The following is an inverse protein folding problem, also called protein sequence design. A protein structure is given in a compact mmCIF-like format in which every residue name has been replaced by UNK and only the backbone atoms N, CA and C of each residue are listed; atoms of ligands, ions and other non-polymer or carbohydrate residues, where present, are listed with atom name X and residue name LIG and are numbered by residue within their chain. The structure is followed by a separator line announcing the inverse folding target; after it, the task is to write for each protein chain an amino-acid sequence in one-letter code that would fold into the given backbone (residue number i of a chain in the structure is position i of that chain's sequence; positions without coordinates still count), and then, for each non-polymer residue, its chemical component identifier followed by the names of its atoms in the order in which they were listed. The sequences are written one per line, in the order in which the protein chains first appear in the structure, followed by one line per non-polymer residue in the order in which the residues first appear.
data_IF_227535643779
#
_entry.id   IF_227535643779
#
_cell.length_a   1.000
_cell.length_b   1.000
_cell.length_c   1.000
_cell.angle_alpha   90.00
_cell.angle_beta   90.00
_cell.angle_gamma   90.00
#
_symmetry.space_group_name_H-M   'P 1'
#
loop_
_entity.id
_entity.type
_entity.pdbx_description
1 polymer ?
#
# COMPACT_ATOMS: atom_id res chain seq x y z
N UNK A 1 -0.63 -9.73 20.10
CA UNK A 1 -0.04 -8.94 18.85
C UNK A 1 0.80 -9.81 17.64
N UNK A 2 1.97 -10.37 18.54
CA UNK A 2 3.16 -10.91 17.93
C UNK A 2 2.79 -12.01 17.18
N UNK A 3 1.59 -13.06 17.50
CA UNK A 3 0.79 -14.45 16.91
C UNK A 3 0.19 -13.57 15.86
N UNK A 4 -0.71 -12.91 16.21
CA UNK A 4 -1.40 -12.01 14.28
C UNK A 4 -0.62 -11.96 13.86
N UNK A 5 0.44 -11.27 13.71
CA UNK A 5 1.46 -10.78 13.11
C UNK A 5 2.32 -11.44 12.14
N UNK A 6 2.82 -12.97 12.92
CA UNK A 6 3.44 -13.79 12.61
C UNK A 6 2.18 -14.47 11.44
N UNK A 7 1.14 -14.78 11.79
CA UNK A 7 0.53 -15.60 11.03
C UNK A 7 0.03 -14.59 9.93
N UNK A 8 0.18 -13.42 9.87
CA UNK A 8 -0.25 -12.92 8.25
C UNK A 8 1.46 -12.40 7.42
N UNK A 9 2.09 -13.06 8.24
CA UNK A 9 3.44 -13.45 7.48
C UNK A 9 3.45 -14.55 6.75
N UNK A 10 2.85 -15.52 7.75
CA UNK A 10 3.39 -17.06 6.88
C UNK A 10 1.98 -17.03 5.35
N UNK A 11 1.13 -16.02 5.43
CA UNK A 11 0.08 -16.34 4.71
C UNK A 11 0.81 -15.40 3.43
N UNK A 12 1.23 -14.26 3.91
CA UNK A 12 1.91 -13.61 2.79
C UNK A 12 2.78 -14.41 1.97
N UNK A 13 3.95 -15.35 2.83
CA UNK A 13 5.01 -16.36 2.47
C UNK A 13 4.16 -17.08 1.30
N UNK A 14 3.36 -17.78 2.10
CA UNK A 14 2.22 -18.59 0.60
C UNK A 14 1.65 -18.50 -0.12
N UNK A 15 0.74 -17.65 0.02
CA UNK A 15 0.12 -17.48 -0.86
C UNK A 15 0.21 -16.14 -2.02
N UNK A 16 1.28 -15.37 -1.36
CA UNK A 16 1.72 -13.80 -2.25
C UNK A 16 2.73 -13.66 -2.62
N UNK A 17 3.86 -15.00 -2.62
CA UNK A 17 4.73 -15.44 -3.58
C UNK A 17 4.74 -14.61 -4.62
N UNK A 18 4.06 -14.64 -5.73
CA UNK A 18 4.13 -14.24 -7.06
C UNK A 18 3.73 -12.60 -7.21
N UNK A 19 2.92 -12.02 -6.29
CA UNK A 19 2.64 -10.88 -6.23
C UNK A 19 4.01 -10.20 -5.77
N UNK A 20 5.06 -10.56 -4.86
CA UNK A 20 6.53 -10.42 -4.61
C UNK A 20 7.20 -10.23 -5.87
N UNK A 21 7.18 -11.60 -6.87
CA UNK A 21 7.88 -11.26 -8.27
C UNK A 21 7.46 -10.21 -8.91
N UNK A 22 5.99 -10.07 -9.36
CA UNK A 22 5.30 -8.67 -10.28
C UNK A 22 6.16 -7.88 -9.41
N UNK A 23 5.90 -7.70 -8.25
CA UNK A 23 6.39 -6.46 -7.65
C UNK A 23 8.34 -5.85 -7.90
N UNK A 24 8.92 -6.83 -7.79
CA UNK A 24 10.24 -6.95 -8.04
C UNK A 24 10.31 -6.63 -9.46
N UNK A 25 10.03 -7.82 -10.36
CA UNK A 25 10.10 -7.26 -11.70
C UNK A 25 10.06 -5.75 -12.29
N UNK A 26 9.24 -5.19 -11.33
CA UNK A 26 8.20 -3.90 -12.19
C UNK A 26 9.81 -2.89 -11.40
N UNK A 27 9.93 -3.44 -10.19
CA UNK A 27 11.09 -2.32 -9.84
C UNK A 27 12.32 -2.52 -10.71
N UNK A 28 12.48 -3.65 -11.18
CA UNK A 28 14.04 -3.48 -11.86
C UNK A 28 13.43 -3.39 -13.47
N UNK A 29 12.51 -3.88 -13.95
CA UNK A 29 12.33 -3.02 -15.75
C UNK A 29 12.09 -1.29 -15.00
N UNK A 30 11.73 -1.00 -13.98
CA UNK A 30 12.25 0.77 -13.80
C UNK A 30 13.44 1.24 -13.23
N UNK A 31 14.31 0.28 -12.68
CA UNK A 31 15.60 0.62 -12.51
C UNK A 31 16.41 1.00 -13.92
N UNK A 32 15.92 -0.18 -15.12
CA UNK A 32 16.33 0.08 -16.01
C UNK A 32 15.59 0.40 -17.52
N UNK A 33 14.68 1.28 -17.42
CA UNK A 33 13.98 2.43 -18.30
C UNK A 33 14.60 4.11 -17.78
N UNK A 34 14.63 4.49 -19.00
CA UNK A 34 14.34 6.20 -18.62
C UNK A 34 13.10 6.69 -18.03
N UNK A 35 12.10 6.04 -18.58
CA UNK A 35 10.76 6.75 -18.18
C UNK A 35 10.20 5.76 -16.23
N UNK A 36 11.00 5.31 -15.73
CA UNK A 36 11.45 5.03 -14.23
C UNK A 36 10.35 5.24 -13.58
N UNK A 37 9.70 6.17 -13.35
CA UNK A 37 8.89 6.67 -12.45
C UNK A 37 7.49 6.24 -12.36
N UNK A 38 6.89 5.85 -13.27
CA UNK A 38 5.80 4.61 -13.45
C UNK A 38 6.10 3.38 -13.08
N UNK A 39 6.93 2.73 -13.53
CA UNK A 39 7.17 1.07 -12.79
C UNK A 39 7.23 1.31 -11.20
N UNK A 40 7.71 2.17 -10.74
CA UNK A 40 8.61 2.83 -9.16
C UNK A 40 6.95 2.87 -8.70
N UNK A 41 5.73 3.88 -9.02
CA UNK A 41 4.47 4.04 -8.55
C UNK A 41 3.50 2.47 -8.58
N UNK A 42 3.92 2.46 -10.00
CA UNK A 42 2.68 1.03 -9.98
C UNK A 42 3.04 -0.05 -8.80
N UNK A 43 4.86 -0.18 -9.04
CA UNK A 43 5.33 -1.28 -8.09
C UNK A 43 4.96 -0.67 -5.82
N UNK A 44 4.96 0.15 -6.01
CA UNK A 44 4.36 1.04 -4.79
C UNK A 44 2.52 0.39 -4.08
N UNK A 45 1.66 0.77 -5.68
CA UNK A 45 0.51 0.55 -5.85
C UNK A 45 -0.09 -0.60 -5.42
N UNK A 46 0.77 -1.73 -5.60
CA UNK A 46 1.03 -2.84 -5.64
C UNK A 46 1.21 -3.78 -4.49
N UNK A 47 2.66 -3.22 -3.32
CA UNK A 47 2.38 -3.44 -2.44
C UNK A 47 1.56 -3.21 -1.52
N UNK A 48 0.80 -1.77 -1.48
CA UNK A 48 -0.23 -1.62 -0.48
C UNK A 48 -1.34 -2.02 -0.70
N UNK A 49 -1.79 -3.50 -1.73
CA UNK A 49 -2.86 -4.32 -2.09
C UNK A 49 -2.75 -5.33 -1.28
N UNK A 50 -1.36 -5.90 -0.71
CA UNK A 50 -1.25 -7.13 -0.07
C UNK A 50 -2.17 -7.54 0.94
N UNK A 51 -1.68 -6.32 1.61
CA UNK A 51 -2.49 -6.14 3.38
C UNK A 51 -4.19 -6.48 3.41
N UNK A 52 -4.49 -6.00 2.35
CA UNK A 52 -5.91 -5.55 1.76
C UNK A 52 -6.47 -7.03 1.35
N UNK A 53 -5.67 -7.82 0.47
CA UNK A 53 -5.84 -9.06 0.07
C UNK A 53 -5.59 -10.57 1.03
N UNK A 54 -4.35 -10.39 2.34
CA UNK A 54 -4.50 -11.47 3.48
C UNK A 54 -5.92 -10.71 4.28
N UNK A 55 -6.73 -10.09 4.35
CA UNK A 55 -7.59 -9.45 4.85
C UNK A 55 -9.09 -10.70 4.33
N UNK A 56 -8.87 -10.27 2.97
CA UNK A 56 -9.61 -11.35 1.86
C UNK A 56 -10.09 -12.77 2.45
N UNK A 57 -8.65 -13.33 2.72
CA UNK A 57 -8.64 -14.79 2.57
C UNK A 57 -8.77 -15.09 4.23
N UNK A 58 -8.65 -14.49 5.36
CA UNK A 58 -9.30 -14.47 6.78
C UNK A 58 -10.45 -14.04 6.76
N UNK A 59 -10.98 -13.29 5.96
CA UNK A 59 -13.05 -13.44 5.60
C UNK A 59 -13.02 -14.66 4.87
N UNK A 60 -12.62 -14.98 3.81
CA UNK A 60 -13.08 -16.93 2.94
C UNK A 60 -12.84 -17.78 4.01
N UNK A 61 -11.49 -17.89 5.10
CA UNK A 61 -11.59 -19.19 5.60
C UNK A 61 -12.50 -18.90 7.00
N UNK A 62 -13.58 -18.19 7.23
CA UNK A 62 -13.77 -17.37 8.21
C UNK A 62 -13.14 -17.36 9.77
N UNK A 63 -11.61 -16.57 9.75
CA UNK A 63 -10.82 -16.30 10.33
C UNK A 63 -11.36 -15.09 11.78
N UNK A 64 -12.31 -14.70 11.07
CA UNK A 64 -13.18 -13.23 12.09
C UNK A 64 -13.43 -14.17 13.08
N UNK A 65 -14.46 -15.29 12.46
CA UNK A 65 -15.37 -16.19 13.70
C UNK A 65 -14.55 -16.53 14.38
N UNK A 66 -13.46 -17.41 14.44
CA UNK A 66 -12.96 -18.33 15.17
C UNK A 66 -11.90 -16.79 16.53
N UNK A 67 -11.48 -15.64 16.05
CA UNK A 67 -10.82 -14.73 15.99
C UNK A 67 -11.55 -13.74 17.43
N UNK A 68 -12.89 -14.49 17.37
CA UNK A 68 -13.98 -13.78 18.24
C UNK A 68 -14.16 -14.97 19.48
N UNK A 69 -13.90 -15.85 19.08
CA UNK A 69 -13.74 -16.76 20.28
C UNK A 69 -12.44 -17.06 21.08
N UNK A 70 -11.39 -15.59 20.91
CA UNK A 70 -10.55 -15.91 21.92
C UNK A 70 -10.34 -14.42 22.34
N UNK A 71 -9.56 -14.64 23.50
CA UNK A 71 -9.23 -13.48 24.42
C UNK A 71 -8.30 -12.22 24.13
N UNK A 72 -9.29 -11.72 22.66
CA UNK A 72 -8.96 -10.08 21.94
C UNK A 72 -9.34 -9.81 21.80
N UNK A 73 -9.01 -8.44 22.18
CA UNK A 73 -9.92 -7.08 21.97
C UNK A 73 -10.23 -6.89 20.23
N UNK A 74 -11.60 -6.34 20.23
CA UNK A 74 -11.15 -5.82 18.50
C UNK A 74 -10.60 -4.73 17.81
N UNK A 75 -10.44 -3.94 19.19
CA UNK A 75 -8.89 -3.00 18.87
C UNK A 75 -7.81 -3.74 18.64
N UNK A 76 -7.36 -4.90 19.02
CA UNK A 76 -5.97 -5.35 18.89
C UNK A 76 -5.55 -5.79 17.29
N UNK A 77 -7.03 -6.64 16.98
CA UNK A 77 -7.30 -7.30 15.72
C UNK A 77 -7.24 -6.03 14.74
N UNK A 78 -7.99 -4.53 15.08
CA UNK A 78 -7.63 -3.96 13.43
C UNK A 78 -6.20 -3.33 13.70
N UNK A 79 -5.84 -3.20 15.28
CA UNK A 79 -3.98 -3.11 15.15
C UNK A 79 -3.21 -3.64 14.44
N UNK A 80 -3.57 -4.86 14.71
CA UNK A 80 -2.14 -6.11 13.79
C UNK A 80 -2.25 -6.00 12.38
N UNK A 81 -3.40 -5.60 12.03
CA UNK A 81 -3.65 -5.17 10.34
C UNK A 81 -3.11 -4.07 9.71
N UNK A 82 -3.51 -3.24 10.46
CA UNK A 82 -2.55 -2.12 10.12
C UNK A 82 -1.31 -1.81 10.55
N UNK A 83 -0.86 -2.52 11.14
CA UNK A 83 0.17 -2.51 11.45
C UNK A 83 1.45 -3.55 10.42
N UNK A 84 1.21 -4.28 10.23
CA UNK A 84 1.15 -5.77 9.31
C UNK A 84 1.29 -4.73 8.06
N UNK A 85 0.43 -3.97 7.55
CA UNK A 85 -0.09 -3.19 6.47
C UNK A 85 1.46 -2.06 6.18
N UNK A 86 1.42 -1.23 7.35
CA UNK A 86 2.45 -0.17 7.73
C UNK A 86 3.86 -1.12 6.98
N UNK A 87 4.17 -1.92 7.97
CA UNK A 87 5.48 -2.76 7.73
C UNK A 87 5.77 -2.81 6.50
N UNK A 88 4.73 -3.72 5.49
CA UNK A 88 4.93 -4.09 4.43
C UNK A 88 4.96 -2.67 3.08
N UNK A 89 4.32 -1.76 3.78
CA UNK A 89 4.29 -0.93 2.60
C UNK A 89 5.59 -0.21 2.81
N UNK A 90 6.17 0.09 3.92
CA UNK A 90 7.71 0.61 4.01
C UNK A 90 8.38 -0.31 3.30
N UNK A 91 8.44 -1.53 3.21
CA UNK A 91 9.70 -2.53 2.75
C UNK A 91 9.77 -2.45 1.15
N UNK A 92 8.31 -1.79 0.56
CA UNK A 92 7.99 -1.52 -0.72
C UNK A 92 8.75 0.11 -1.06
N UNK A 93 8.34 0.77 -0.13
CA UNK A 93 8.67 1.93 -0.71
C UNK A 93 10.30 1.86 -0.23
N UNK A 94 10.95 1.63 0.45
CA UNK A 94 12.13 1.45 0.54
C UNK A 94 12.74 0.82 -0.90
N UNK A 95 12.10 -0.25 -1.11
CA UNK A 95 12.90 -1.18 -2.54
C UNK A 95 12.61 -0.34 -3.63
N UNK A 96 11.75 0.65 -3.76
CA UNK A 96 11.07 1.83 -5.21
C UNK A 96 12.24 2.98 -4.55
N UNK A 97 12.56 3.55 -3.59
CA UNK A 97 13.46 4.45 -3.49
C UNK A 97 14.77 3.59 -3.51
N UNK A 98 15.45 3.07 -3.42
CA UNK A 98 16.60 2.46 -3.80
C UNK A 98 16.95 2.07 -5.23
N UNK A 99 15.60 1.38 -5.91
CA UNK A 99 15.64 0.74 -7.58
C UNK A 99 15.43 2.31 -7.62
N UNK A 100 14.92 3.53 -7.83
CA UNK A 100 14.68 4.84 -8.26
C UNK A 100 16.18 5.68 -7.97
N UNK A 101 16.61 5.38 -6.98
CA UNK A 101 18.41 5.74 -6.65
C UNK A 101 19.18 5.33 -8.07
N UNK A 102 19.16 4.25 -7.72
CA UNK A 102 19.68 3.34 -8.74
C UNK A 102 19.54 4.00 -10.61
N UNK A 103 17.99 4.12 -10.84
CA UNK A 103 17.81 4.47 -12.44
C UNK A 103 18.54 6.02 -12.80
N UNK A 104 18.58 6.80 -10.92
CA UNK A 104 18.80 8.01 -11.60
C UNK A 104 21.01 7.98 -11.98
N UNK A 105 21.41 6.90 -11.33
CA UNK A 105 22.69 7.14 -11.16
C UNK A 105 22.79 6.30 -12.73
N UNK A 106 22.35 5.69 -13.24
CA UNK A 106 22.18 4.76 -14.50
C UNK A 106 22.08 5.99 -15.66
N UNK A 107 21.05 6.82 -15.56
CA UNK A 107 20.26 7.43 -16.11
C UNK A 107 19.94 9.00 -17.02
N UNK A 108 20.95 9.28 -15.26
CA UNK A 108 20.72 11.14 -15.13
C UNK A 108 21.91 11.30 -14.45
N UNK A 109 22.99 11.07 -15.00
CA UNK A 109 24.34 11.69 -14.78
C UNK A 109 24.84 11.71 -13.14
N UNK A 110 24.04 10.57 -12.57
CA UNK A 110 24.18 10.70 -11.14
C UNK A 110 23.70 11.41 -10.22
N UNK A 111 22.30 12.81 -10.75
CA UNK A 111 21.86 13.48 -9.91
C UNK A 111 20.89 12.84 -9.35
N UNK A 112 21.07 13.00 -7.95
CA UNK A 112 19.87 12.39 -6.96
C UNK A 112 18.84 13.27 -6.42
N UNK A 113 19.01 14.44 -7.16
CA UNK A 113 18.35 15.60 -6.30
C UNK A 113 16.76 15.67 -6.30
N UNK A 114 16.66 14.87 -7.26
CA UNK A 114 15.01 14.49 -7.44
C UNK A 114 14.69 13.03 -6.33
N UNK A 115 15.24 12.24 -5.63
CA UNK A 115 15.23 11.44 -4.69
C UNK A 115 14.07 12.00 -3.62
N UNK A 116 14.81 12.63 -3.50
CA UNK A 116 13.33 13.01 -2.21
C UNK A 116 12.17 13.44 -2.49
N UNK A 117 12.01 13.78 -3.38
CA UNK A 117 10.63 14.16 -3.72
C UNK A 117 10.14 13.32 -4.36
N UNK A 118 10.74 12.35 -5.52
CA UNK A 118 10.35 10.90 -5.53
C UNK A 118 9.77 10.05 -4.52
N UNK A 119 10.42 9.61 -3.65
CA UNK A 119 10.25 9.32 -2.52
C UNK A 119 9.23 9.53 -1.56
N UNK A 120 9.22 10.80 -1.22
CA UNK A 120 7.85 11.06 -0.56
C UNK A 120 6.01 10.68 -1.63
N UNK A 121 6.43 10.80 -2.55
CA UNK A 121 5.31 10.41 -3.71
C UNK A 121 5.34 8.52 -3.84
N UNK A 122 6.39 8.13 -3.42
CA UNK A 122 6.21 6.66 -3.56
C UNK A 122 5.83 6.06 -2.04
N UNK A 123 5.89 6.79 -0.75
CA UNK A 123 5.82 6.31 0.13
C UNK A 123 4.20 6.75 0.52
N UNK A 124 3.38 7.96 0.04
CA UNK A 124 2.12 8.17 -0.35
C UNK A 124 1.68 7.29 -0.90
N UNK A 125 2.14 6.88 -2.06
CA UNK A 125 1.46 5.72 -3.16
C UNK A 125 1.46 4.86 -2.26
N UNK A 126 2.30 4.21 -1.85
CA UNK A 126 2.37 2.66 -0.93
C UNK A 126 1.48 2.43 0.24
N UNK A 127 1.16 3.26 0.91
CA UNK A 127 0.23 3.27 2.16
C UNK A 127 -1.83 3.79 2.00
N UNK A 128 -1.33 4.21 0.55
CA UNK A 128 -2.67 4.81 0.04
C UNK A 128 -3.91 4.14 -0.07
N UNK A 129 -3.94 2.70 -0.92
CA UNK A 129 -4.70 1.55 -0.79
C UNK A 129 -4.56 1.05 0.50
N UNK A 130 -3.95 1.50 1.60
CA UNK A 130 -4.67 0.83 2.97
C UNK A 130 -5.20 1.72 3.66
N UNK A 131 -5.11 2.92 3.44
CA UNK A 131 -6.08 3.53 3.85
C UNK A 131 -7.33 4.29 3.70
N UNK A 132 -7.68 3.54 1.94
CA UNK A 132 -8.53 4.14 0.98
C UNK A 132 -9.72 2.50 2.00
N UNK A 133 -9.05 1.41 1.74
CA UNK A 133 -9.83 0.30 1.73
C UNK A 133 -9.96 -0.61 2.93
N UNK A 134 -9.02 0.09 3.80
CA UNK A 134 -8.76 -1.25 5.06
C UNK A 134 -10.23 -0.61 5.86
N UNK A 135 -10.90 0.44 6.03
CA UNK A 135 -12.14 0.85 6.46
C UNK A 135 -13.37 0.44 6.03
N UNK A 136 -13.42 0.26 4.78
CA UNK A 136 -14.00 -0.19 3.82
C UNK A 136 -14.65 -1.64 4.03
N UNK A 137 -13.17 -2.39 3.98
CA UNK A 137 -13.33 -3.49 4.10
C UNK A 137 -13.90 -4.42 5.23
N UNK A 138 -13.38 -3.57 6.24
CA UNK A 138 -13.58 -4.28 8.06
C UNK A 138 -15.23 -3.94 8.12
N UNK A 139 -15.67 -2.72 7.26
CA UNK A 139 -17.01 -2.16 7.53
C UNK A 139 -18.25 -3.23 6.71
N UNK A 140 -17.91 -3.37 5.25
CA UNK A 140 -18.69 -3.75 4.62
C UNK A 140 -18.45 -5.76 3.75
N UNK A 141 -17.53 -5.75 4.42
CA UNK A 141 -16.85 -7.37 4.12
C UNK A 141 -15.94 -6.93 2.50
N UNK A 142 -15.42 -7.93 2.50
CA UNK A 142 -14.24 -8.10 0.93
C UNK A 142 -15.06 -7.77 -0.11
N UNK A 143 -16.41 -8.64 -0.30
CA UNK A 143 -17.06 -8.61 -1.64
C UNK A 143 -17.19 -7.54 -2.30
N UNK A 144 -17.74 -6.71 -1.44
CA UNK A 144 -18.52 -4.75 -1.63
C UNK A 144 -16.85 -4.54 -1.27
N UNK A 145 -16.03 -4.89 -0.49
CA UNK A 145 -14.51 -3.81 -1.03
C UNK A 145 -14.33 -3.66 -2.44
N UNK A 146 -14.04 -5.27 -2.68
CA UNK A 146 -13.34 -5.94 -3.81
C UNK A 146 -13.96 -4.70 -5.21
N UNK A 147 -15.13 -4.21 -5.25
CA UNK A 147 -15.81 -3.51 -6.52
C UNK A 147 -15.26 -2.34 -6.24
N UNK A 148 -14.80 -1.40 -4.75
CA UNK A 148 -14.75 -0.15 -4.26
C UNK A 148 -12.79 -0.53 -4.83
N UNK A 149 -12.27 -1.22 -4.80
CA UNK A 149 -10.91 -1.61 -5.08
C UNK A 149 -10.79 -1.06 -6.18
N UNK A 150 -11.69 -1.99 -6.97
CA UNK A 150 -10.98 -1.81 -8.74
C UNK A 150 -11.55 -0.65 -9.24
N UNK A 151 -12.72 0.41 -8.61
CA UNK A 151 -13.06 1.75 -9.54
C UNK A 151 -11.51 2.10 -9.06
N UNK A 152 -11.60 2.06 -7.84
CA UNK A 152 -10.47 3.11 -7.06
C UNK A 152 -8.71 3.26 -8.00
N UNK A 153 -8.83 2.03 -8.10
CA UNK A 153 -7.21 0.98 -8.24
C UNK A 153 -7.25 1.58 -9.93
N UNK A 154 -8.83 1.34 -11.07
CA UNK A 154 -8.98 2.08 -12.52
C UNK A 154 -9.06 3.30 -12.75
N UNK A 155 -9.32 4.28 -11.54
CA UNK A 155 -9.61 5.80 -11.30
C UNK A 155 -8.16 6.33 -11.12
N UNK A 156 -7.44 5.47 -10.20
CA UNK A 156 -6.07 6.23 -10.11
C UNK A 156 -5.03 5.73 -11.22
N UNK A 157 -5.84 4.44 -11.98
CA UNK A 157 -4.67 4.04 -13.00
C UNK A 157 -4.98 5.45 -14.56
N UNK A 158 -6.36 4.95 -14.54
CA UNK A 158 -6.77 6.40 -15.46
C UNK A 158 -5.78 7.55 -15.58
N UNK A 159 -5.99 8.24 -13.90
CA UNK A 159 -5.28 9.95 -13.70
C UNK A 159 -3.81 9.25 -14.20
N UNK A 160 -2.93 8.57 -13.64
CA UNK A 160 -2.03 8.29 -14.14
C UNK A 160 -1.69 8.04 -15.75
N UNK A 161 -2.35 7.22 -16.41
CA UNK A 161 -2.50 7.04 -18.10
C UNK A 161 -2.71 8.65 -18.22
N UNK A 162 -3.55 9.41 -18.11
CA UNK A 162 -3.95 10.51 -18.62
C UNK A 162 -2.76 12.09 -18.22
N UNK A 163 -1.90 11.72 -17.10
CA UNK A 163 -1.06 12.79 -16.59
C UNK A 163 -0.23 12.47 -16.84
N UNK A 164 0.08 10.73 -16.99
CA UNK A 164 1.36 10.33 -17.28
C UNK A 164 2.09 10.65 -18.52
N UNK A 165 1.34 10.33 -19.62
CA UNK A 165 1.01 10.94 -20.81
C UNK A 165 2.18 12.10 -21.51
N UNK A 166 1.20 13.09 -20.42
CA UNK A 166 1.62 14.69 -21.03
C UNK A 166 3.02 14.73 -19.72
N UNK A 167 4.06 15.15 -20.67
CA UNK A 167 5.36 15.37 -20.04
C UNK A 167 5.38 16.77 -18.89
N UNK A 168 4.05 17.45 -18.55
CA UNK A 168 3.62 18.14 -17.82
C UNK A 168 3.53 17.68 -16.41
N UNK A 169 3.42 16.35 -16.25
CA UNK A 169 3.22 16.03 -14.73
C UNK A 169 4.72 15.34 -13.93
N UNK A 170 4.78 16.75 -13.25
CA UNK A 170 5.64 16.90 -12.11
C UNK A 170 4.79 17.05 -11.03
N UNK A 171 4.35 15.72 -10.11
CA UNK A 171 3.61 15.77 -8.90
C UNK A 171 4.10 16.33 -7.78
N UNK A 172 5.25 15.76 -8.06
CA UNK A 172 6.38 16.63 -7.17
C UNK A 172 7.11 17.69 -6.82
N UNK A 173 6.99 18.52 -8.33
CA UNK A 173 7.80 19.74 -8.14
C UNK A 173 6.67 20.94 -7.65
N UNK A 174 5.88 20.40 -7.49
CA UNK A 174 4.70 21.61 -6.77
C UNK A 174 4.48 21.61 -5.67
N UNK A 175 4.58 20.22 -4.90
CA UNK A 175 3.89 20.01 -3.55
C UNK A 175 5.56 19.40 -2.52
N UNK A 176 5.59 20.30 -1.87
CA UNK A 176 7.37 20.29 -0.61
C UNK A 176 6.90 18.23 0.04
N UNK A 177 8.06 17.76 -0.21
CA UNK A 177 8.12 16.29 -0.10
C UNK A 177 7.33 16.05 1.31
N UNK A 178 7.75 17.04 2.48
CA UNK A 178 7.43 17.32 3.62
C UNK A 178 5.44 17.15 3.86
N UNK A 179 5.22 18.38 2.88
CA UNK A 179 3.57 17.83 2.81
C UNK A 179 3.04 16.28 2.45
N UNK A 180 3.37 15.97 1.74
CA UNK A 180 2.91 14.43 1.31
C UNK A 180 3.26 13.51 2.37
N UNK A 181 4.60 13.73 3.11
CA UNK A 181 4.25 12.70 4.16
C UNK A 181 3.78 12.94 5.64
N UNK A 182 3.67 14.12 5.27
CA UNK A 182 2.43 14.43 7.32
C UNK A 182 1.08 14.06 6.42
N UNK A 183 1.23 14.60 4.90
CA UNK A 183 -0.75 14.05 4.66
C UNK A 183 -0.89 12.33 4.56
N UNK A 184 0.41 11.79 4.14
CA UNK A 184 -0.02 10.07 4.45
C UNK A 184 -0.38 9.55 5.99
N UNK A 185 0.66 10.28 7.06
CA UNK A 185 0.38 9.72 8.54
C UNK A 185 -0.54 10.14 8.82
N UNK A 186 -1.09 11.52 8.75
CA UNK A 186 -2.42 12.03 9.35
C UNK A 186 -3.72 11.27 9.00
N UNK A 187 -3.97 11.38 7.31
CA UNK A 187 -4.47 10.11 6.92
C UNK A 187 -4.81 8.60 7.34
N UNK A 188 -3.48 7.75 7.76
CA UNK A 188 -3.24 6.82 8.40
C UNK A 188 -4.04 7.05 9.52
N UNK A 189 -3.63 7.85 10.30
CA UNK A 189 -3.89 7.88 11.29
C UNK A 189 -5.70 8.11 11.38
N UNK A 190 -6.21 8.80 10.88
CA UNK A 190 -7.89 8.94 10.30
C UNK A 190 -8.25 7.38 10.00
N UNK A 191 -7.69 6.98 9.38
CA UNK A 191 -8.31 5.86 8.63
C UNK A 191 -8.03 4.55 9.75
N UNK A 192 -6.86 4.09 10.89
CA UNK A 192 -7.06 3.54 11.89
C UNK A 192 -8.30 3.95 12.59
N UNK A 193 -8.62 5.16 13.08
CA UNK A 193 -9.37 5.43 13.93
C UNK A 193 -10.64 5.28 13.35
N UNK A 194 -11.26 5.46 12.37
CA UNK A 194 -12.19 5.05 11.72
C UNK A 194 -12.66 3.60 11.67
N UNK A 195 -11.76 2.59 11.46
CA UNK A 195 -11.66 1.20 11.41
C UNK A 195 -11.96 1.18 12.49
N UNK A 196 -11.31 1.02 13.42
CA UNK A 196 -11.75 0.79 15.37
C UNK A 196 -12.76 0.93 15.81
N UNK A 197 -13.47 2.20 15.20
CA UNK A 197 -14.94 2.53 15.30
C UNK A 197 -15.91 1.62 14.68
N UNK A 198 -15.95 1.34 13.57
CA UNK A 198 -16.48 0.66 12.74
C UNK A 198 -16.29 -0.60 12.66
N UNK A 199 -15.23 -1.39 13.15
CA UNK A 199 -15.36 -2.74 13.26
C UNK A 199 -16.06 -3.27 14.21
N UNK A 200 -16.10 -3.10 15.36
CA UNK A 200 -17.08 -3.45 16.58
C UNK A 200 -18.49 -3.68 16.57
N UNK A 201 -18.63 -2.91 15.80
CA UNK A 201 -20.30 -2.66 15.12
C UNK A 201 -20.46 -3.68 14.11
N UNK A 202 -19.73 -4.33 13.51
CA UNK A 202 -20.12 -5.19 12.42
C UNK A 202 -20.29 -6.76 13.43
N UNK A 203 -20.07 -6.94 14.46
CA UNK A 203 -19.48 -8.13 15.06
C UNK A 203 -21.61 -8.35 15.85
N UNK A 204 -22.26 -7.02 16.11
CA UNK A 204 -23.41 -7.18 16.77
C UNK A 204 -23.93 -7.17 15.60
#
# INVERSE_FOLDING_TARGET
MKGLIRKDMYMMKTYFRISWIVVLIFLVVGALNEKASFYHAYSCMMGGIVPISILSYDEKERWMDYADTLPLSAKTIVWSKYLFGLIFSIAVFVLATVSYAANCVMHHDGNLSSVPAMASVFLFLSVLPAILLMPVLLKYGVEKGRILYYILFGALFAVVAVFGISDSFHPAADLSPAVLTVAAAVLWVISLTISQAVYPKRQR
#
